data_IF_935213670576
#
_entry.id   IF_935213670576
#
_cell.length_a   1.000
_cell.length_b   1.000
_cell.length_c   1.000
_cell.angle_alpha   90.00
_cell.angle_beta   90.00
_cell.angle_gamma   90.00
#
_symmetry.space_group_name_H-M   'P 1'
#
loop_
_entity.id
_entity.type
_entity.pdbx_description
1 polymer ?
#
# COMPACT_ATOMS: atom_id res chain seq x y z
N UNK A 1 1.64 4.80 -17.08
CA UNK A 1 1.12 4.26 -16.79
C UNK A 1 1.41 3.44 -18.10
N UNK A 2 2.02 2.07 -17.49
CA UNK A 2 2.64 1.02 -18.27
C UNK A 2 1.50 -0.74 -18.42
N UNK A 3 1.69 -1.27 -19.49
CA UNK A 3 0.96 -2.64 -19.61
C UNK A 3 0.96 -3.02 -18.08
N UNK A 4 2.26 -3.32 -17.59
CA UNK A 4 2.51 -4.47 -16.20
C UNK A 4 2.01 -3.83 -15.32
N UNK A 5 2.20 -2.29 -15.11
CA UNK A 5 1.82 -1.58 -13.97
C UNK A 5 0.18 -2.37 -13.81
N UNK A 6 -0.55 -1.85 -15.17
CA UNK A 6 -2.20 -2.42 -15.22
C UNK A 6 -2.47 -3.71 -15.07
N UNK A 7 -1.69 -4.79 -15.57
CA UNK A 7 -1.35 -6.36 -15.44
C UNK A 7 -1.73 -6.50 -13.71
N UNK A 8 -0.45 -6.02 -13.17
CA UNK A 8 -0.43 -6.06 -11.86
C UNK A 8 -0.92 -5.05 -10.98
N UNK A 9 -1.94 -4.47 -11.38
CA UNK A 9 -2.55 -3.95 -10.81
C UNK A 9 -4.61 -4.51 -10.60
N UNK A 10 -4.78 -5.29 -11.66
CA UNK A 10 -5.72 -5.96 -11.65
C UNK A 10 -5.30 -7.34 -11.04
N UNK A 11 -4.19 -7.94 -10.97
CA UNK A 11 -3.68 -9.01 -9.96
C UNK A 11 -4.19 -8.72 -8.57
N UNK A 12 -3.65 -7.64 -7.98
CA UNK A 12 -4.17 -7.35 -6.61
C UNK A 12 -5.30 -6.75 -6.64
N UNK A 13 -6.41 -6.24 -7.35
CA UNK A 13 -7.52 -5.44 -7.45
C UNK A 13 -8.88 -6.43 -7.29
N UNK A 14 -9.74 -6.25 -6.04
CA UNK A 14 -10.52 -7.39 -5.57
C UNK A 14 -11.78 -7.82 -6.92
N UNK A 15 -12.07 -6.68 -7.43
CA UNK A 15 -12.89 -6.31 -8.42
C UNK A 15 -12.81 -5.60 -9.94
N UNK A 16 -11.35 -5.91 -10.39
CA UNK A 16 -11.07 -5.31 -11.93
C UNK A 16 -11.75 -5.21 -13.01
N UNK A 17 -12.81 -6.05 -13.11
CA UNK A 17 -14.03 -6.25 -13.98
C UNK A 17 -14.69 -4.73 -13.76
N UNK A 18 -15.03 -4.52 -12.81
CA UNK A 18 -15.86 -3.12 -12.59
C UNK A 18 -15.45 -1.89 -12.07
N UNK A 19 -13.71 -2.04 -12.41
CA UNK A 19 -12.92 -0.42 -12.47
C UNK A 19 -13.53 0.20 -13.57
N UNK A 20 -13.83 1.65 -13.82
CA UNK A 20 -13.66 2.34 -14.96
C UNK A 20 -12.29 2.20 -15.63
N UNK A 21 -11.64 2.56 -16.70
CA UNK A 21 -10.57 2.94 -17.58
C UNK A 21 -9.78 4.14 -16.23
N UNK A 22 -10.14 4.73 -16.43
CA UNK A 22 -9.43 5.88 -14.90
C UNK A 22 -9.58 4.95 -13.46
N UNK A 23 -10.26 4.84 -12.97
CA UNK A 23 -9.86 3.98 -12.38
C UNK A 23 -8.71 2.42 -12.23
N UNK A 24 -8.73 1.99 -12.99
CA UNK A 24 -8.00 1.01 -13.42
C UNK A 24 -6.16 1.34 -13.70
N UNK A 25 -6.29 3.22 -14.08
CA UNK A 25 -4.89 3.56 -13.93
C UNK A 25 -4.63 4.28 -12.69
N UNK A 26 -5.75 4.61 -11.77
CA UNK A 26 -5.40 5.01 -10.55
C UNK A 26 -4.93 3.53 -9.49
N UNK A 27 -5.46 2.39 -9.20
CA UNK A 27 -4.70 1.12 -9.16
C UNK A 27 -3.43 0.90 -9.91
N UNK A 28 -2.88 1.22 -11.04
CA UNK A 28 -2.10 0.76 -11.16
C UNK A 28 -0.85 1.92 -11.41
N UNK A 29 -1.30 2.97 -11.00
CA UNK A 29 -0.03 4.35 -10.17
C UNK A 29 0.39 3.76 -8.87
N UNK A 30 -0.84 2.89 -8.48
CA UNK A 30 -0.44 2.73 -6.92
C UNK A 30 0.82 1.58 -6.77
N UNK A 31 0.80 0.87 -7.97
CA UNK A 31 1.60 -0.20 -7.80
C UNK A 31 3.18 0.36 -7.56
N UNK A 32 3.27 1.44 -9.09
CA UNK A 32 4.93 2.39 -8.64
C UNK A 32 4.99 2.69 -7.03
N UNK A 33 3.96 3.47 -6.91
CA UNK A 33 4.25 3.77 -5.28
C UNK A 33 4.67 2.98 -4.08
N UNK A 34 4.32 1.70 -4.62
CA UNK A 34 4.95 0.20 -3.41
C UNK A 34 6.14 -0.26 -3.63
N UNK A 35 5.95 -0.37 -5.49
CA UNK A 35 7.70 -1.01 -5.63
C UNK A 35 7.98 -0.15 -6.54
N UNK A 36 8.27 1.09 -6.37
CA UNK A 36 8.92 1.73 -7.57
C UNK A 36 8.76 2.13 -8.87
N UNK A 37 9.93 2.65 -9.57
CA UNK A 37 9.91 2.80 -11.50
C UNK A 37 9.54 1.82 -11.86
N UNK A 38 10.50 0.56 -11.68
CA UNK A 38 10.79 -0.62 -12.09
C UNK A 38 9.60 -1.36 -11.57
N UNK A 39 8.43 -1.29 -10.71
CA UNK A 39 7.76 -1.98 -10.55
C UNK A 39 7.98 -3.58 -9.73
N UNK A 40 9.69 -3.48 -8.99
CA UNK A 40 10.74 -4.53 -8.53
C UNK A 40 11.07 -3.96 -7.18
N UNK A 41 11.26 -2.60 -7.01
CA UNK A 41 12.05 -2.21 -5.78
C UNK A 41 10.80 -1.92 -4.79
N UNK A 42 10.79 -2.95 -3.80
CA UNK A 42 9.78 -2.71 -2.83
C UNK A 42 10.54 -1.33 -1.90
N UNK A 43 9.39 -0.18 -1.26
CA UNK A 43 9.18 0.55 -0.49
C UNK A 43 10.29 -0.34 0.91
N UNK A 44 10.68 0.81 1.97
CA UNK A 44 11.22 0.11 3.10
C UNK A 44 9.84 -0.11 3.96
N UNK A 45 9.16 0.82 4.27
CA UNK A 45 7.75 0.76 4.55
C UNK A 45 6.67 1.97 3.84
N UNK A 46 5.54 1.91 4.22
CA UNK A 46 4.31 2.26 3.84
C UNK A 46 3.93 3.22 4.92
N UNK A 47 3.54 4.46 4.75
CA UNK A 47 2.69 4.98 5.84
C UNK A 47 1.06 5.90 5.50
N UNK A 48 0.36 5.04 5.71
CA UNK A 48 -0.98 5.46 5.16
C UNK A 48 -2.16 5.85 6.16
N UNK A 49 -2.88 6.58 5.87
CA UNK A 49 -4.64 6.63 6.57
C UNK A 49 -5.61 5.66 5.64
N UNK A 50 -6.02 4.75 6.77
CA UNK A 50 -7.55 4.72 5.98
C UNK A 50 -8.54 4.57 7.17
N UNK A 51 -9.66 4.41 6.65
CA UNK A 51 -10.76 4.65 8.27
C UNK A 51 -10.77 3.56 8.73
N UNK A 52 -10.48 3.65 10.28
CA UNK A 52 -10.77 2.43 11.29
C UNK A 52 -9.37 1.59 10.54
N UNK A 53 -8.44 2.08 10.08
CA UNK A 53 -7.15 1.01 9.82
C UNK A 53 -7.59 0.18 8.63
N UNK A 54 -9.21 -0.02 7.74
CA UNK A 54 -9.43 -0.60 6.55
C UNK A 54 -8.48 -0.81 5.18
N UNK A 55 -8.37 -2.06 4.80
CA UNK A 55 -8.42 -1.77 3.49
C UNK A 55 -8.92 -1.60 2.02
N UNK A 56 -9.28 -0.62 2.22
CA UNK A 56 -10.51 0.18 0.95
C UNK A 56 -9.82 0.92 0.07
N UNK A 57 -10.58 1.46 -0.84
CA UNK A 57 -10.10 2.41 -1.95
C UNK A 57 -8.96 1.76 -2.77
N UNK A 58 -8.33 3.13 -3.10
CA UNK A 58 -7.10 3.18 -3.43
C UNK A 58 -5.84 2.90 -2.57
N UNK A 59 -6.25 3.12 -1.84
CA UNK A 59 -4.91 2.89 -0.97
C UNK A 59 -4.89 1.13 -0.54
N UNK A 60 -6.31 0.70 0.03
CA UNK A 60 -6.32 -0.64 -0.22
C UNK A 60 -5.80 -1.32 -1.18
N UNK A 61 -5.71 -1.04 -2.60
CA UNK A 61 -4.84 -1.69 -3.44
C UNK A 61 -3.17 -1.55 -3.17
N UNK A 62 -2.65 -0.33 -2.99
CA UNK A 62 -1.00 -0.71 -2.05
C UNK A 62 -1.24 -1.06 -1.30
N UNK A 63 -2.00 -1.37 -0.08
CA UNK A 63 -1.88 -2.33 1.66
C UNK A 63 -1.83 -4.11 0.95
N UNK A 64 -2.86 -4.01 -0.51
CA UNK A 64 -2.54 -5.85 -0.60
C UNK A 64 -1.14 -5.86 -1.25
N UNK A 65 -0.51 -4.72 -2.04
CA UNK A 65 0.61 -5.05 -2.92
C UNK A 65 1.45 -5.39 -1.64
N UNK A 66 1.50 -4.51 -0.78
CA UNK A 66 2.37 -4.57 0.30
C UNK A 66 2.30 -5.59 1.29
N UNK A 67 1.21 -6.34 1.54
CA UNK A 67 0.81 -7.25 2.09
C UNK A 67 1.73 -9.09 1.58
N UNK A 68 2.00 -8.78 0.42
CA UNK A 68 2.23 -9.81 -0.57
C UNK A 68 3.69 -10.07 -0.29
N UNK A 69 4.38 -8.26 -0.68
CA UNK A 69 5.83 -8.31 -0.71
C UNK A 69 6.32 -8.09 0.77
N UNK A 70 5.50 -8.34 1.89
CA UNK A 70 5.56 -8.21 3.62
C UNK A 70 6.37 -6.93 3.74
N UNK A 71 6.44 -5.85 2.99
CA UNK A 71 6.17 -4.50 3.13
C UNK A 71 5.80 -4.11 4.63
N UNK A 72 6.20 -3.58 5.46
CA UNK A 72 5.78 -2.77 6.74
C UNK A 72 4.87 -1.53 6.72
N UNK A 73 3.47 -1.51 6.88
CA UNK A 73 2.42 -0.43 7.00
C UNK A 73 2.02 -0.13 8.77
N UNK A 74 2.37 0.96 8.66
CA UNK A 74 2.05 2.48 9.57
C UNK A 74 0.61 2.60 9.05
N UNK A 75 -0.35 2.13 9.57
CA UNK A 75 -1.58 2.87 9.48
C UNK A 75 -2.27 3.76 10.59
N UNK A 76 -1.97 4.70 10.10
CA UNK A 76 -2.98 6.11 11.17
C UNK A 76 -4.13 6.20 11.34
N UNK A 77 -5.03 5.43 10.56
CA UNK A 77 -6.73 5.58 10.67
C UNK A 77 -6.57 4.25 11.36
N UNK A 78 -5.86 3.14 11.93
CA UNK A 78 -5.85 2.05 13.34
C UNK A 78 -6.42 2.68 14.63
N UNK A 79 -6.91 1.85 15.24
CA UNK A 79 -7.26 2.34 16.32
C UNK A 79 -6.83 1.30 17.20
N UNK A 80 -5.18 0.89 16.98
CA UNK A 80 -4.82 -0.16 17.78
C UNK A 80 -4.23 0.50 19.74
N UNK A 81 -5.22 0.01 20.05
CA UNK A 81 -4.94 0.73 21.59
C UNK A 81 -3.67 0.10 22.38
N UNK A 82 -2.86 -0.19 22.03
CA UNK A 82 -2.25 -1.47 22.09
C UNK A 82 -0.72 -0.94 21.44
N UNK A 83 -0.63 -0.36 20.63
CA UNK A 83 0.23 0.33 19.86
C UNK A 83 -0.13 0.96 18.84
N UNK A 84 0.69 2.36 19.22
CA UNK A 84 0.64 3.42 18.47
C UNK A 84 1.33 3.69 17.37
N UNK A 85 0.51 4.27 16.27
CA UNK A 85 1.00 4.29 14.75
C UNK A 85 2.32 5.17 14.30
N UNK A 86 2.48 6.42 15.61
CA UNK A 86 3.41 7.00 15.95
C UNK A 86 4.77 6.42 16.34
N UNK A 87 4.85 5.52 17.25
CA UNK A 87 5.83 4.79 17.93
C UNK A 87 6.00 3.50 16.93
N UNK A 88 5.85 3.21 16.40
CA UNK A 88 5.93 2.18 15.40
C UNK A 88 7.21 3.20 14.13
N UNK A 89 6.03 4.04 14.01
CA UNK A 89 6.90 5.16 12.74
C UNK A 89 8.26 5.25 13.18
N UNK A 90 8.78 5.59 15.06
CA UNK A 90 9.86 6.10 15.02
C UNK A 90 10.82 4.95 15.40
N UNK A 91 10.64 3.56 15.51
CA UNK A 91 11.14 2.61 15.03
C UNK A 91 11.72 2.51 14.05
N UNK A 92 10.99 2.43 13.31
CA UNK A 92 11.51 2.23 11.90
C UNK A 92 12.38 3.42 10.94
N UNK A 93 12.39 4.38 11.74
CA UNK A 93 12.81 5.44 11.26
C UNK A 93 13.92 6.13 11.70
N UNK A 94 14.31 5.67 13.21
CA UNK A 94 15.53 5.84 14.29
C UNK A 94 15.81 4.72 14.23
N UNK A 95 15.95 3.24 13.90
CA UNK A 95 16.61 2.25 13.90
C UNK A 95 16.59 1.62 15.19
N UNK A 96 15.76 2.13 16.51
CA UNK A 96 15.49 1.82 17.84
C UNK A 96 14.90 0.38 17.67
N UNK A 97 15.91 -0.54 17.21
CA UNK A 97 15.51 -2.11 17.98
C UNK A 97 15.15 -2.40 17.57
N UNK A 98 15.73 -3.41 16.19
CA UNK A 98 15.40 -5.30 16.38
C UNK A 98 16.35 -5.57 17.48
#
# INVERSE_FOLDING_TARGET
ITTEALAMAAQFHPAWRACTPTARKFHARNCYQVLGNDLKTPADFIVCWTPNGKQIGGTGQALRIAREYKIPVINFGSEDLLRSPMDELRKLVLGEGL
#
